data_IF_046414712148
#
_entry.id   IF_046414712148
#
_cell.length_a   1.000
_cell.length_b   1.000
_cell.length_c   1.000
_cell.angle_alpha   90.00
_cell.angle_beta   90.00
_cell.angle_gamma   90.00
#
_symmetry.space_group_name_H-M   'P 1'
#
loop_
_entity.id
_entity.type
_entity.pdbx_description
1 polymer ?
#
# COMPACT_ATOMS: atom_id res chain seq x y z
N UNK A 1 -3.08 21.65 -22.28
CA UNK A 1 -3.91 22.34 -21.01
C UNK A 1 -5.23 21.88 -21.06
N UNK A 2 -6.34 22.73 -22.09
CA UNK A 2 -7.43 22.27 -22.10
C UNK A 2 -8.03 21.03 -22.06
N UNK A 3 -7.35 19.75 -23.22
CA UNK A 3 -7.42 18.63 -23.44
C UNK A 3 -6.79 17.79 -21.84
N UNK A 4 -5.65 17.87 -21.83
CA UNK A 4 -5.61 17.33 -20.22
C UNK A 4 -6.61 17.64 -19.07
N UNK A 5 -7.12 18.71 -18.85
CA UNK A 5 -8.09 19.42 -17.51
C UNK A 5 -9.57 18.11 -18.47
N UNK A 6 -9.82 18.18 -19.65
CA UNK A 6 -10.90 17.65 -19.56
C UNK A 6 -10.77 16.14 -19.59
N UNK A 7 -9.67 15.03 -19.59
CA UNK A 7 -9.32 13.78 -19.67
C UNK A 7 -9.44 13.52 -18.08
N UNK A 8 -8.57 14.71 -17.20
CA UNK A 8 -9.05 14.53 -15.70
C UNK A 8 -9.92 15.06 -15.15
N UNK A 9 -11.04 15.81 -15.79
CA UNK A 9 -12.49 15.87 -15.09
C UNK A 9 -13.49 14.99 -15.82
N UNK A 10 -13.43 13.88 -16.76
CA UNK A 10 -13.83 12.66 -17.07
C UNK A 10 -13.39 11.33 -16.60
N UNK A 11 -12.06 11.43 -16.14
CA UNK A 11 -11.87 10.27 -15.12
C UNK A 11 -11.95 10.53 -13.60
N UNK A 12 -12.09 11.63 -13.44
CA UNK A 12 -12.47 12.18 -11.59
C UNK A 12 -14.12 11.33 -11.95
N UNK A 13 -14.99 11.83 -13.05
CA UNK A 13 -16.78 11.42 -12.95
C UNK A 13 -16.99 10.26 -13.40
N UNK A 14 -15.87 9.36 -14.02
CA UNK A 14 -15.80 8.12 -14.15
C UNK A 14 -15.50 6.89 -12.97
N UNK A 15 -14.37 8.07 -11.86
CA UNK A 15 -14.63 7.38 -10.13
C UNK A 15 -15.24 7.57 -9.60
N UNK A 16 -16.61 8.60 -9.65
CA UNK A 16 -17.77 8.82 -9.01
C UNK A 16 -18.55 7.67 -9.35
N UNK A 17 -18.78 7.65 -10.92
CA UNK A 17 -20.24 6.59 -11.46
C UNK A 17 -19.72 5.41 -11.17
N UNK A 18 -18.18 4.74 -11.16
CA UNK A 18 -18.11 3.32 -10.61
C UNK A 18 -18.29 3.35 -8.98
N UNK A 19 -18.20 4.22 -8.44
CA UNK A 19 -18.62 4.39 -6.91
C UNK A 19 -19.73 4.37 -6.74
N UNK A 20 -20.53 5.22 -7.44
CA UNK A 20 -22.46 4.89 -7.33
C UNK A 20 -22.22 3.37 -7.55
N UNK A 21 -22.32 2.86 -8.69
CA UNK A 21 -22.74 1.90 -9.27
C UNK A 21 -22.21 0.50 -8.51
N UNK A 22 -20.72 0.59 -7.48
CA UNK A 22 -20.33 -0.41 -6.11
C UNK A 22 -21.55 0.30 -5.06
N UNK A 23 -21.67 0.88 -4.92
CA UNK A 23 -22.97 0.96 -4.00
C UNK A 23 -24.29 0.42 -4.02
N UNK A 24 -24.88 0.12 -5.24
CA UNK A 24 -25.62 -0.82 -5.88
C UNK A 24 -25.43 -2.43 -5.46
N UNK A 25 -24.19 -2.51 -5.86
CA UNK A 25 -23.64 -4.26 -4.92
C UNK A 25 -23.34 -4.39 -3.56
N UNK A 26 -23.14 -3.60 -3.04
CA UNK A 26 -22.81 -3.59 -1.50
C UNK A 26 -24.05 -3.85 -0.74
N UNK A 27 -24.97 -4.39 -0.56
CA UNK A 27 -25.92 -4.24 0.70
C UNK A 27 -26.16 -5.31 1.78
N UNK A 28 -24.97 -5.74 1.92
CA UNK A 28 -24.24 -6.24 3.60
C UNK A 28 -22.86 -5.44 3.83
N UNK A 29 -22.59 -5.86 5.08
CA UNK A 29 -21.49 -5.61 5.86
C UNK A 29 -20.51 -6.07 4.88
N UNK A 30 -20.84 -7.58 4.53
CA UNK A 30 -19.42 -8.29 4.16
C UNK A 30 -19.61 -8.17 2.78
N UNK A 31 -20.41 -7.33 2.29
CA UNK A 31 -20.34 -6.97 0.71
C UNK A 31 -19.65 -5.55 0.56
N UNK A 32 -19.52 -4.32 1.67
CA UNK A 32 -18.85 -3.23 1.92
C UNK A 32 -17.61 -3.84 2.38
N UNK A 33 -17.07 -4.60 3.43
CA UNK A 33 -16.00 -4.55 3.94
C UNK A 33 -15.25 -5.73 2.88
N UNK A 34 -15.71 -6.55 2.02
CA UNK A 34 -14.88 -7.65 1.24
C UNK A 34 -15.84 -8.31 0.36
N UNK A 35 -16.37 -7.30 -0.10
CA UNK A 35 -17.13 -7.72 -1.75
C UNK A 35 -17.68 -8.92 -1.70
N UNK A 36 -18.11 -9.40 -0.46
CA UNK A 36 -18.72 -10.45 0.10
C UNK A 36 -17.92 -11.85 -0.32
N UNK A 37 -17.21 -11.89 -0.86
CA UNK A 37 -15.63 -13.03 -0.96
C UNK A 37 -15.98 -13.55 -2.18
N UNK A 38 -16.77 -12.43 -3.63
CA UNK A 38 -16.90 -12.68 -4.96
C UNK A 38 -15.89 -12.91 -5.73
N UNK A 39 -15.03 -12.06 -5.23
CA UNK A 39 -14.35 -12.21 -6.85
C UNK A 39 -13.49 -13.12 -7.76
N UNK A 40 -13.48 -13.04 -8.65
CA UNK A 40 -12.92 -13.89 -9.56
C UNK A 40 -11.54 -13.11 -9.92
N UNK A 41 -10.92 -13.84 -11.15
CA UNK A 41 -9.82 -13.90 -11.02
C UNK A 41 -9.27 -12.53 -11.53
N UNK A 42 -10.04 -11.63 -12.48
CA UNK A 42 -9.33 -10.67 -13.08
C UNK A 42 -9.95 -9.82 -12.39
N UNK A 43 -10.82 -9.32 -11.55
CA UNK A 43 -10.85 -8.39 -10.49
C UNK A 43 -10.43 -8.77 -9.71
N UNK A 44 -9.70 -9.63 -8.82
CA UNK A 44 -8.44 -10.29 -7.96
C UNK A 44 -7.28 -9.18 -8.00
N UNK A 45 -6.84 -9.48 -9.59
CA UNK A 45 -5.50 -9.74 -10.07
C UNK A 45 -5.28 -7.65 -9.84
N UNK A 46 -6.51 -7.42 -10.31
CA UNK A 46 -6.37 -5.80 -10.56
C UNK A 46 -6.65 -5.10 -9.28
N UNK A 47 -7.27 -5.55 -8.67
CA UNK A 47 -7.57 -4.43 -6.98
C UNK A 47 -6.36 -5.02 -6.30
N UNK A 48 -5.69 -6.10 -6.50
CA UNK A 48 -4.60 -6.67 -5.22
C UNK A 48 -3.63 -6.04 -6.02
N UNK A 49 -3.31 -5.80 -7.54
CA UNK A 49 -2.28 -4.99 -7.74
C UNK A 49 -2.56 -3.60 -8.00
N UNK A 50 -3.40 -3.05 -7.85
CA UNK A 50 -3.90 -1.65 -7.66
C UNK A 50 -3.79 -1.73 -6.33
N UNK A 51 -3.60 -1.74 -5.23
CA UNK A 51 -3.82 -1.44 -4.08
C UNK A 51 -2.10 -1.03 -3.36
N UNK A 52 -1.29 -1.94 -3.77
CA UNK A 52 -0.09 -1.75 -3.52
C UNK A 52 0.86 -0.91 -4.43
N UNK A 53 0.22 -0.65 -5.71
CA UNK A 53 1.03 0.54 -6.59
C UNK A 53 0.56 1.97 -6.24
N UNK A 54 0.77 2.15 -5.58
CA UNK A 54 0.72 3.68 -5.35
C UNK A 54 1.74 4.87 -5.54
N UNK A 55 1.76 6.53 -4.58
CA UNK A 55 2.22 7.05 -5.41
C UNK A 55 3.77 6.95 -5.00
N UNK A 56 4.09 6.03 -3.73
CA UNK A 56 5.48 5.69 -3.46
C UNK A 56 6.23 4.63 -4.14
N UNK A 57 4.95 3.63 -4.91
CA UNK A 57 5.54 3.30 -5.94
C UNK A 57 5.74 3.31 -7.42
N UNK A 58 5.23 4.56 -7.61
CA UNK A 58 4.94 5.24 -9.07
C UNK A 58 5.86 6.23 -8.81
N UNK A 59 5.62 7.67 -8.11
CA UNK A 59 6.63 8.81 -8.32
C UNK A 59 7.84 8.02 -7.59
N UNK A 60 7.60 7.96 -6.54
CA UNK A 60 8.91 7.28 -5.64
C UNK A 60 9.66 6.55 -6.60
N UNK A 61 9.67 5.56 -7.35
CA UNK A 61 10.33 4.61 -7.69
C UNK A 61 11.16 5.34 -9.09
N UNK A 62 10.24 5.88 -9.58
CA UNK A 62 10.63 7.12 -10.68
C UNK A 62 11.83 7.85 -10.18
N UNK A 63 11.79 8.63 -8.63
CA UNK A 63 12.94 9.41 -8.24
C UNK A 63 13.90 8.26 -7.58
N UNK A 64 14.03 7.11 -7.36
CA UNK A 64 14.59 6.26 -7.16
C UNK A 64 16.07 5.71 -8.52
N UNK A 65 14.84 5.39 -9.49
CA UNK A 65 15.85 5.64 -11.20
C UNK A 65 16.06 6.72 -11.37
N UNK A 66 15.93 7.79 -11.19
CA UNK A 66 16.44 9.21 -11.28
C UNK A 66 18.11 9.00 -10.36
N UNK A 67 17.80 8.66 -9.28
CA UNK A 67 18.97 8.76 -8.49
C UNK A 67 20.17 7.73 -8.75
N UNK A 68 18.90 6.33 -9.18
CA UNK A 68 20.06 4.99 -9.02
C UNK A 68 19.92 4.17 -9.89
N UNK A 69 19.29 4.44 -11.03
CA UNK A 69 18.92 4.39 -12.37
C UNK A 69 18.09 2.70 -11.86
N UNK A 70 18.84 1.55 -12.98
CA UNK A 70 17.79 0.16 -12.09
C UNK A 70 17.49 -0.22 -10.86
N UNK A 71 18.53 0.07 -10.32
CA UNK A 71 18.40 -0.45 -8.48
C UNK A 71 17.15 0.02 -7.77
N UNK A 72 16.76 1.07 -8.59
CA UNK A 72 15.44 2.00 -7.95
C UNK A 72 14.03 0.93 -7.88
N UNK A 73 14.51 0.21 -8.66
CA UNK A 73 13.16 -0.92 -8.58
C UNK A 73 12.94 -1.73 -7.34
N UNK A 74 13.76 -1.95 -6.28
CA UNK A 74 13.86 -2.94 -5.51
C UNK A 74 12.64 -2.57 -4.28
N UNK A 75 12.39 -1.38 -4.55
CA UNK A 75 11.01 -1.10 -3.80
C UNK A 75 10.05 -1.97 -3.82
N UNK A 76 9.60 -1.75 -5.18
CA UNK A 76 8.27 -2.32 -5.53
C UNK A 76 8.38 -3.62 -5.95
N UNK A 77 10.02 -4.09 -5.93
CA UNK A 77 10.25 -5.60 -6.49
C UNK A 77 10.00 -6.29 -4.97
N UNK A 78 10.18 -5.79 -3.76
CA UNK A 78 10.03 -6.70 -2.66
C UNK A 78 8.80 -6.79 -2.24
N UNK A 79 8.04 -5.94 -2.93
CA UNK A 79 6.54 -6.14 -2.18
C UNK A 79 5.84 -6.54 -3.28
N UNK A 80 6.11 -7.10 -4.44
CA UNK A 80 5.77 -7.82 -5.54
C UNK A 80 6.04 -9.21 -4.91
N UNK A 81 7.40 -9.21 -4.42
CA UNK A 81 7.62 -10.49 -4.15
C UNK A 81 7.22 -11.03 -2.62
N UNK A 82 7.02 -10.01 -1.94
CA UNK A 82 5.64 -10.26 -0.67
C UNK A 82 4.56 -10.88 -0.97
N UNK A 83 3.79 -10.21 -1.96
CA UNK A 83 2.45 -10.75 -2.44
C UNK A 83 2.49 -12.58 -3.26
N UNK A 84 4.07 -12.68 -3.90
CA UNK A 84 3.86 -13.74 -4.48
C UNK A 84 4.33 -14.79 -2.95
N UNK A 85 4.91 -14.77 -2.44
CA UNK A 85 5.12 -15.53 -1.36
C UNK A 85 3.72 -15.46 -0.17
N UNK A 86 3.00 -14.64 -0.44
CA UNK A 86 1.78 -14.53 0.57
C UNK A 86 0.74 -15.50 -0.44
N UNK A 87 0.48 -15.18 -1.72
CA UNK A 87 -0.56 -15.78 -2.43
C UNK A 87 -0.11 -17.47 -2.81
N UNK A 88 1.07 -18.23 -2.51
CA UNK A 88 1.62 -19.44 -2.82
C UNK A 88 2.05 -20.15 -1.75
N UNK A 89 2.17 -19.43 -0.24
CA UNK A 89 2.68 -20.32 0.87
C UNK A 89 1.38 -20.14 1.73
N UNK A 90 0.61 -19.10 1.86
CA UNK A 90 -0.30 -18.50 2.91
C UNK A 90 -1.50 -18.55 2.52
N UNK A 91 -1.98 -18.76 1.21
CA UNK A 91 -3.22 -18.43 0.54
C UNK A 91 -4.31 -19.62 1.18
N UNK A 92 -3.81 -21.01 1.31
CA UNK A 92 -4.54 -22.04 2.24
C UNK A 92 -4.83 -21.36 3.36
N UNK A 93 -4.07 -21.08 4.12
CA UNK A 93 -4.12 -20.84 5.94
C UNK A 93 -5.46 -19.40 5.59
N UNK A 94 -4.86 -18.50 5.08
CA UNK A 94 -5.55 -17.02 5.22
C UNK A 94 -7.11 -17.56 4.86
N UNK A 95 -7.35 -18.35 3.55
CA UNK A 95 -8.59 -18.35 2.82
C UNK A 95 -9.66 -19.32 3.98
N UNK A 96 -9.11 -20.27 5.01
CA UNK A 96 -9.89 -20.60 5.54
C UNK A 96 -9.97 -19.54 7.06
N UNK A 97 -9.57 -18.50 6.85
CA UNK A 97 -10.12 -18.12 8.69
C UNK A 97 -10.75 -17.20 8.51
N UNK A 98 -11.54 -16.93 7.27
CA UNK A 98 -13.22 -16.14 7.37
C UNK A 98 -13.07 -15.29 8.35
N UNK A 99 -12.01 -14.55 8.49
CA UNK A 99 -11.67 -13.13 9.04
C UNK A 99 -12.18 -12.32 8.61
N UNK A 100 -12.24 -10.72 8.83
CA UNK A 100 -11.99 -9.66 8.32
C UNK A 100 -10.66 -8.93 8.09
N UNK A 101 -10.05 -9.00 9.55
CA UNK A 101 -8.85 -8.10 9.44
C UNK A 101 -7.61 -9.21 10.11
N UNK A 102 -6.82 -8.79 10.16
CA UNK A 102 -5.40 -9.97 10.57
C UNK A 102 -5.28 -9.89 11.80
N UNK A 103 -5.74 -8.73 12.54
CA UNK A 103 -5.50 -8.47 14.08
C UNK A 103 -6.45 -9.88 14.96
N UNK A 104 -7.63 -10.26 13.97
CA UNK A 104 -8.01 -11.32 14.54
C UNK A 104 -7.93 -12.43 14.71
N UNK A 105 -6.87 -12.37 13.66
CA UNK A 105 -5.49 -14.03 13.87
C UNK A 105 -5.13 -13.85 15.11
N UNK A 106 -4.65 -12.67 15.22
CA UNK A 106 -3.96 -12.29 16.74
C UNK A 106 -5.01 -12.94 18.08
N UNK A 107 -6.17 -12.69 17.61
CA UNK A 107 -7.09 -12.92 19.34
C UNK A 107 -7.32 -14.20 18.84
N UNK A 108 -7.57 -15.33 17.93
CA UNK A 108 -7.86 -16.27 17.71
C UNK A 108 -7.01 -17.37 18.30
N UNK A 109 -5.22 -16.55 18.34
CA UNK A 109 -4.36 -17.60 19.04
C UNK A 109 -3.67 -16.94 19.87
N UNK A 110 -4.15 -15.94 20.37
CA UNK A 110 -3.58 -15.33 21.69
C UNK A 110 -4.72 -14.97 23.32
N UNK A 111 -5.31 -13.59 22.79
CA UNK A 111 -6.60 -13.17 23.37
C UNK A 111 -6.62 -11.87 22.94
N UNK A 112 -7.95 -11.17 23.64
CA UNK A 112 -8.49 -10.21 23.09
C UNK A 112 -7.81 -8.93 23.34
N UNK A 113 -6.52 -8.49 24.10
CA UNK A 113 -5.64 -7.44 24.09
C UNK A 113 -4.99 -7.43 23.43
N UNK A 114 -4.50 -8.25 22.87
CA UNK A 114 -3.26 -8.66 21.31
C UNK A 114 -4.04 -7.88 20.09
N UNK A 115 -5.16 -8.25 20.25
CA UNK A 115 -6.14 -7.83 18.68
C UNK A 115 -6.31 -6.40 19.21
N UNK A 116 -6.54 -6.05 20.34
CA UNK A 116 -6.67 -4.64 20.57
C UNK A 116 -5.58 -3.99 20.11
N UNK A 117 -4.60 -4.33 20.88
CA UNK A 117 -3.07 -3.37 20.87
C UNK A 117 -2.72 -3.50 19.02
N UNK A 118 -2.75 -4.67 18.91
CA UNK A 118 -2.30 -5.05 16.96
C UNK A 118 -3.36 -4.09 16.03
N UNK A 119 -4.45 -4.24 16.94
CA UNK A 119 -5.52 -3.27 15.78
C UNK A 119 -5.21 -1.45 15.95
N UNK A 120 -4.84 -1.13 16.96
CA UNK A 120 -4.17 0.58 16.96
C UNK A 120 -3.07 0.43 15.98
N UNK A 121 -2.12 0.05 16.22
CA UNK A 121 -0.83 -0.36 15.36
C UNK A 121 -1.11 -0.66 13.82
N UNK A 122 -2.27 -1.34 13.06
CA UNK A 122 -2.64 -1.83 12.27
C UNK A 122 -3.53 0.03 11.63
N UNK A 123 -4.36 0.18 12.55
CA UNK A 123 -5.11 1.56 12.24
C UNK A 123 -4.42 2.31 11.57
N UNK A 124 -3.13 2.63 12.59
CA UNK A 124 -2.08 3.82 12.46
C UNK A 124 -1.36 3.75 11.10
N UNK A 125 -1.20 2.08 10.77
CA UNK A 125 -0.12 2.03 9.54
C UNK A 125 -1.04 2.37 8.36
N UNK A 126 -2.43 1.68 8.16
CA UNK A 126 -3.10 2.00 6.92
C UNK A 126 -3.25 3.39 7.04
N UNK A 127 -4.06 4.46 7.93
CA UNK A 127 -4.25 5.44 8.03
C UNK A 127 -2.95 6.45 7.11
N UNK A 128 -1.91 5.95 7.91
CA UNK A 128 -0.25 6.77 7.06
C UNK A 128 -0.21 6.51 5.83
N UNK A 129 -0.52 5.41 5.41
CA UNK A 129 0.03 5.14 4.08
C UNK A 129 -1.30 5.76 2.93
N UNK A 130 -2.32 5.45 3.75
CA UNK A 130 -3.62 6.55 3.21
C UNK A 130 -2.81 8.10 2.69
N UNK A 131 -2.43 8.02 4.12
CA UNK A 131 -1.87 9.91 4.24
C UNK A 131 -0.89 10.34 3.29
N UNK A 132 -0.05 9.10 2.88
CA UNK A 132 1.02 9.57 2.28
C UNK A 132 0.78 9.13 0.81
N UNK A 133 -0.14 8.50 -0.06
CA UNK A 133 -1.20 8.65 -1.29
C UNK A 133 -1.58 9.72 -0.95
N UNK A 134 -2.64 10.33 -0.54
CA UNK A 134 -3.05 11.53 -0.33
C UNK A 134 -2.29 12.62 -0.55
N UNK A 135 -0.92 12.78 0.26
CA UNK A 135 -0.18 13.53 -0.15
C UNK A 135 0.49 13.68 -1.62
N UNK A 136 0.56 12.76 -2.14
CA UNK A 136 1.05 12.68 -3.68
C UNK A 136 0.56 12.82 -4.80
N UNK A 137 -1.26 12.77 -4.50
CA UNK A 137 -2.30 13.66 -5.45
C UNK A 137 -2.03 15.18 -5.36
N UNK A 138 -1.71 15.63 -4.41
CA UNK A 138 -1.39 16.84 -4.37
C UNK A 138 0.45 17.79 -4.75
N UNK A 139 1.08 17.20 -4.43
CA UNK A 139 2.67 16.63 -5.48
C UNK A 139 1.97 16.87 -6.78
N UNK A 140 1.88 15.86 -7.13
CA UNK A 140 1.90 15.77 -9.07
C UNK A 140 0.80 16.69 -9.63
N UNK A 141 -0.12 16.84 -8.79
CA UNK A 141 -1.19 18.09 -9.40
C UNK A 141 -0.53 19.51 -9.37
N UNK A 142 0.70 19.74 -8.65
CA UNK A 142 1.15 21.33 -8.22
C UNK A 142 1.86 21.52 -9.28
N UNK A 143 2.73 20.31 -9.24
CA UNK A 143 3.94 20.34 -10.51
C UNK A 143 3.51 20.16 -11.73
N UNK A 144 2.45 19.49 -12.40
CA UNK A 144 1.66 19.25 -13.54
C UNK A 144 1.04 20.71 -14.03
N UNK A 145 0.17 20.88 -13.39
CA UNK A 145 -1.30 22.18 -13.78
C UNK A 145 -0.90 23.11 -12.93
N UNK A 146 -0.01 23.38 -11.63
CA UNK A 146 0.23 24.29 -10.88
C UNK A 146 -0.68 24.68 -9.92
N UNK A 147 -1.08 23.78 -9.75
CA UNK A 147 -3.07 24.03 -8.73
C UNK A 147 -2.15 23.90 -7.47
N UNK A 148 -2.35 24.57 -6.48
CA UNK A 148 -1.78 24.69 -4.99
C UNK A 148 -1.95 23.37 -4.31
N UNK A 149 -1.17 22.74 -3.75
CA UNK A 149 -1.06 21.13 -2.91
C UNK A 149 -2.84 21.01 -2.28
N UNK A 150 -2.95 21.85 -1.19
CA UNK A 150 -3.88 21.99 -0.12
C UNK A 150 -5.17 21.90 -0.95
N UNK A 151 -5.83 22.77 -2.46
CA UNK A 151 -7.22 22.37 -2.91
C UNK A 151 -6.84 21.11 -3.83
N UNK A 152 -5.64 20.28 -4.34
CA UNK A 152 -5.43 19.65 -4.95
C UNK A 152 -5.75 18.39 -4.05
N UNK A 153 -5.10 18.20 -2.88
CA UNK A 153 -5.35 16.64 -1.97
C UNK A 153 -6.89 17.13 -1.40
N UNK A 154 -7.33 18.30 -0.81
CA UNK A 154 -9.33 18.07 -0.73
C UNK A 154 -9.97 17.58 -1.79
N UNK A 155 -9.91 17.67 -2.93
CA UNK A 155 -10.27 17.71 -4.18
C UNK A 155 -9.95 15.73 -4.46
N UNK A 156 -8.70 16.10 -4.49
CA UNK A 156 -8.41 14.57 -4.66
C UNK A 156 -9.01 13.31 -3.80
N UNK A 157 -8.69 13.70 -2.86
CA UNK A 157 -8.81 12.98 -1.82
C UNK A 157 -10.14 12.80 -1.48
N UNK A 158 -10.96 14.21 -1.39
CA UNK A 158 -12.37 14.03 -1.25
C UNK A 158 -13.29 13.15 -2.04
N UNK A 159 -12.81 12.83 -3.27
CA UNK A 159 -13.31 11.53 -4.28
C UNK A 159 -12.98 10.61 -3.81
N UNK A 160 -12.12 10.57 -3.43
CA UNK A 160 -11.09 9.01 -2.61
C UNK A 160 -12.37 8.33 -1.74
N UNK A 161 -12.46 9.61 -0.64
CA UNK A 161 -13.68 9.43 0.23
C UNK A 161 -15.18 9.17 0.04
N UNK A 162 -15.63 9.84 -1.16
CA UNK A 162 -16.36 9.66 -1.70
C UNK A 162 -16.76 8.32 -2.20
N UNK A 163 -16.10 8.04 -2.98
CA UNK A 163 -16.50 6.72 -3.87
C UNK A 163 -15.95 5.33 -2.64
N UNK A 164 -15.28 5.56 -1.37
CA UNK A 164 -14.94 4.71 -0.45
C UNK A 164 -16.30 4.70 0.51
N UNK A 165 -16.95 5.71 0.67
CA UNK A 165 -18.12 5.84 1.76
C UNK A 165 -18.96 5.04 1.28
N UNK A 166 -19.47 5.40 0.07
CA UNK A 166 -20.29 5.00 -0.58
C UNK A 166 -20.78 3.38 -0.98
N UNK A 167 -20.08 2.82 -1.33
CA UNK A 167 -19.58 1.06 -1.85
C UNK A 167 -18.97 0.74 -1.42
N UNK A 168 -17.81 1.01 -0.09
CA UNK A 168 -16.71 0.16 0.39
C UNK A 168 -16.34 -1.14 -0.76
N UNK A 169 -15.93 -1.80 -0.58
CA UNK A 169 -15.28 -2.60 -1.40
C UNK A 169 -15.34 -3.13 -2.50
N UNK A 170 -16.75 -2.80 -3.02
CA UNK A 170 -17.26 -3.07 -4.46
C UNK A 170 -16.98 -2.11 -5.36
N UNK A 171 -16.98 -0.85 -4.53
CA UNK A 171 -16.74 0.36 -5.02
C UNK A 171 -14.94 0.31 -5.80
N UNK A 172 -14.41 0.13 -4.85
CA UNK A 172 -12.72 0.40 -4.63
C UNK A 172 -12.58 -1.04 -5.67
N UNK A 173 -13.27 -2.26 -5.96
CA UNK A 173 -13.18 -3.06 -6.54
C UNK A 173 -12.97 -2.48 -8.38
N UNK A 174 -14.38 -2.11 -8.69
CA UNK A 174 -14.74 -1.28 -9.64
C UNK A 174 -13.62 -0.23 -9.74
N UNK A 175 -13.56 0.67 -9.28
CA UNK A 175 -12.69 1.44 -9.92
C UNK A 175 -11.16 1.03 -10.07
N UNK A 176 -10.86 0.18 -8.78
CA UNK A 176 -8.81 -0.47 -8.76
C UNK A 176 -9.10 -0.78 -10.55
N UNK A 177 -10.03 -1.29 -11.18
CA UNK A 177 -9.99 -2.24 -12.26
C UNK A 177 -9.46 -1.31 -13.54
N UNK A 178 -10.28 0.26 -13.52
CA UNK A 178 -10.32 0.92 -14.59
C UNK A 178 -9.10 1.50 -14.27
N UNK A 179 -8.63 1.49 -13.05
CA UNK A 179 -7.20 2.69 -12.37
C UNK A 179 -6.46 1.36 -13.05
N UNK A 180 -6.10 0.53 -12.83
CA UNK A 180 -5.35 -0.95 -13.10
C UNK A 180 -5.02 -1.25 -14.77
N UNK A 181 -5.92 -0.43 -15.56
CA UNK A 181 -5.74 -0.66 -17.29
C UNK A 181 -5.36 1.13 -17.25
N UNK A 182 -5.63 1.95 -16.79
CA UNK A 182 -5.33 3.19 -17.03
C UNK A 182 -3.75 3.46 -16.63
N UNK A 183 -3.00 2.94 -15.53
CA UNK A 183 -2.38 3.40 -15.50
C UNK A 183 -1.43 2.34 -16.23
N UNK A 184 -1.49 0.95 -16.59
CA UNK A 184 -0.99 -0.17 -17.52
C UNK A 184 -0.29 0.35 -19.11
N UNK A 185 -1.41 1.08 -19.68
CA UNK A 185 -1.68 1.78 -20.35
C UNK A 185 -0.84 3.39 -20.41
N UNK A 186 -0.74 4.27 -19.55
CA UNK A 186 0.23 5.03 -19.21
C UNK A 186 1.58 5.13 -19.04
N UNK A 187 1.74 4.18 -18.36
CA UNK A 187 3.28 3.71 -17.96
C UNK A 187 4.12 2.72 -18.74
N UNK A 188 3.12 1.76 -18.92
CA UNK A 188 3.78 0.47 -20.04
C UNK A 188 4.01 0.56 -21.65
N UNK A 189 2.93 1.41 -21.85
CA UNK A 189 2.60 1.56 -23.35
C UNK A 189 3.05 3.41 -23.63
N UNK A 190 2.49 4.12 -23.14
CA UNK A 190 3.18 5.76 -23.32
C UNK A 190 4.29 6.31 -22.30
N UNK A 191 3.94 6.25 -21.26
CA UNK A 191 5.82 7.00 -20.45
C UNK A 191 6.89 6.19 -20.75
N UNK A 192 6.71 4.67 -20.36
CA UNK A 192 7.75 4.28 -20.42
C UNK A 192 8.72 4.02 -22.23
N UNK A 193 8.10 3.50 -23.00
CA UNK A 193 8.74 3.90 -24.51
C UNK A 193 9.14 5.30 -24.76
N UNK A 194 8.07 6.39 -25.04
CA UNK A 194 8.68 7.48 -25.13
C UNK A 194 9.64 8.24 -24.08
N UNK A 195 9.65 8.24 -23.08
CA UNK A 195 10.56 8.72 -22.18
C UNK A 195 12.39 7.72 -22.79
N UNK A 196 11.84 6.71 -22.94
CA UNK A 196 13.34 5.89 -23.78
C UNK A 196 13.77 6.66 -24.71
N UNK A 197 12.69 6.49 -25.63
CA UNK A 197 12.93 7.18 -27.18
C UNK A 197 13.56 8.67 -27.23
N UNK A 198 12.97 9.50 -26.35
CA UNK A 198 13.14 10.73 -26.09
C UNK A 198 14.46 10.67 -25.76
N UNK A 199 15.18 9.63 -24.57
CA UNK A 199 16.57 9.66 -23.95
C UNK A 199 17.33 9.21 -25.01
N UNK A 200 17.17 8.70 -26.48
CA UNK A 200 17.93 8.48 -27.87
C UNK A 200 18.21 7.27 -27.44
N UNK A 201 17.22 5.63 -26.77
CA UNK A 201 17.36 4.44 -26.58
C UNK A 201 18.29 4.05 -25.33
N UNK A 202 18.15 3.03 -25.29
CA UNK A 202 18.58 2.20 -24.37
C UNK A 202 20.37 2.35 -24.68
N UNK A 203 20.71 1.83 -25.71
CA UNK A 203 22.22 2.07 -25.73
C UNK A 203 22.59 3.79 -25.21
N UNK A 204 22.30 4.83 -25.75
CA UNK A 204 22.94 6.21 -25.05
C UNK A 204 22.80 6.31 -23.97
N UNK A 205 21.37 5.85 -23.25
CA UNK A 205 21.14 5.64 -21.91
C UNK A 205 22.32 5.14 -21.11
N UNK A 206 22.98 4.00 -21.54
CA UNK A 206 23.97 3.32 -21.35
C UNK A 206 25.26 4.13 -21.24
N UNK A 207 25.69 4.85 -22.44
CA UNK A 207 26.68 5.67 -22.80
C UNK A 207 27.01 6.46 -21.88
N UNK A 208 26.02 7.44 -21.69
CA UNK A 208 25.86 8.62 -21.17
C UNK A 208 25.46 8.68 -19.20
N UNK A 209 24.29 8.07 -18.90
CA UNK A 209 24.57 7.84 -17.47
C UNK A 209 25.42 7.37 -16.92
N UNK A 210 26.01 7.46 -15.48
CA UNK A 210 26.82 6.85 -14.43
C UNK A 210 27.20 5.36 -14.64
N UNK A 211 28.33 4.86 -14.08
CA UNK A 211 28.67 4.06 -14.37
C UNK A 211 27.91 3.36 -13.20
N UNK A 212 27.39 1.98 -13.48
CA UNK A 212 26.50 0.85 -12.14
C UNK A 212 25.06 1.52 -12.70
N UNK A 213 24.42 2.34 -13.31
CA UNK A 213 23.19 2.92 -13.10
C UNK A 213 22.27 1.82 -13.77
N UNK A 214 22.94 0.71 -14.49
CA UNK A 214 22.23 -0.52 -15.09
C UNK A 214 22.68 -2.21 -13.52
N UNK A 215 22.77 -1.31 -12.84
CA UNK A 215 23.60 -2.79 -12.32
C UNK A 215 22.49 -2.39 -10.83
N UNK A 216 22.24 -3.51 -10.78
CA UNK A 216 20.90 -3.71 -9.32
C UNK A 216 21.16 -4.15 -8.31
N UNK A 217 22.62 -3.74 -7.64
CA UNK A 217 23.34 -3.32 -6.62
C UNK A 217 23.94 -1.60 -6.46
N UNK A 218 23.41 -0.99 -7.51
CA UNK A 218 24.03 0.38 -7.28
C UNK A 218 23.48 1.03 -6.14
N UNK A 219 21.93 0.50 -5.24
CA UNK A 219 21.26 1.78 -4.52
C UNK A 219 22.19 1.12 -3.00
N UNK A 220 22.74 0.09 -2.76
CA UNK A 220 23.44 -0.49 -1.91
C UNK A 220 22.85 -1.44 -1.51
N UNK A 221 23.73 -2.49 -1.01
CA UNK A 221 22.85 -3.81 -0.55
C UNK A 221 22.43 -3.65 1.12
N UNK A 222 22.59 -2.40 1.84
CA UNK A 222 22.21 -2.04 3.10
C UNK A 222 20.26 -1.41 2.67
N UNK A 223 20.27 -0.52 1.90
CA UNK A 223 19.11 -0.15 1.31
C UNK A 223 18.25 -1.07 0.69
N UNK A 224 18.62 -2.45 0.15
CA UNK A 224 18.10 -3.42 -0.54
C UNK A 224 17.80 -4.32 0.68
N UNK A 225 18.55 -4.50 1.66
CA UNK A 225 18.19 -5.52 2.71
C UNK A 225 16.63 -4.53 3.44
N UNK A 226 17.36 -3.26 3.65
CA UNK A 226 16.22 -2.51 4.63
C UNK A 226 14.21 -2.48 3.23
N UNK A 227 14.89 -2.54 2.52
CA UNK A 227 13.70 -2.62 1.69
C UNK A 227 12.91 -3.62 1.87
N UNK A 228 13.92 -4.86 1.72
CA UNK A 228 13.12 -6.67 2.11
C UNK A 228 12.48 -6.50 3.29
N UNK A 229 13.11 -5.83 4.72
CA UNK A 229 12.96 -6.04 6.13
C UNK A 229 11.79 -5.27 6.31
N UNK A 230 11.00 -3.88 5.18
CA UNK A 230 10.36 -2.96 5.39
C UNK A 230 9.32 -3.80 4.54
N UNK A 231 9.36 -3.82 3.07
CA UNK A 231 8.13 -3.92 2.05
C UNK A 231 7.54 -5.38 2.03
N UNK A 232 8.84 -6.37 1.64
CA UNK A 232 8.63 -7.51 1.42
C UNK A 232 7.69 -8.07 2.91
N UNK A 233 8.58 -7.85 3.93
CA UNK A 233 7.60 -8.29 5.37
C UNK A 233 6.73 -7.41 5.47
N UNK A 234 6.34 -6.51 5.31
CA UNK A 234 4.90 -5.50 5.08
C UNK A 234 4.26 -6.15 4.24
N UNK A 235 4.03 -6.78 3.24
CA UNK A 235 3.09 -7.29 2.26
C UNK A 235 2.58 -8.18 2.81
N UNK A 236 3.84 -8.93 3.92
CA UNK A 236 2.98 -10.35 4.12
C UNK A 236 1.83 -10.09 5.33
N UNK A 237 1.81 -9.08 5.98
CA UNK A 237 1.20 -8.73 7.28
C UNK A 237 0.52 -7.66 7.08
N UNK A 238 0.39 -6.57 6.16
CA UNK A 238 -0.68 -5.64 5.80
C UNK A 238 -1.82 -5.61 5.94
N UNK A 239 -2.91 -4.66 6.19
CA UNK A 239 -4.27 -5.34 6.37
C UNK A 239 -4.71 -5.03 5.26
N UNK A 240 -4.77 -3.83 4.39
CA UNK A 240 -4.93 -3.48 3.02
C UNK A 240 -4.91 -4.48 1.87
N UNK A 241 -3.55 -5.24 2.17
CA UNK A 241 -3.12 -6.49 1.37
C UNK A 241 -4.28 -7.66 1.93
N UNK A 242 -4.15 -8.19 2.72
CA UNK A 242 -5.31 -9.15 3.63
C UNK A 242 -6.87 -9.04 3.35
N UNK A 243 -7.12 -7.99 3.33
CA UNK A 243 -8.16 -7.50 2.47
C UNK A 243 -8.95 -8.04 1.42
N UNK A 244 -7.43 -7.69 0.37
CA UNK A 244 -8.12 -8.51 -0.89
C UNK A 244 -8.20 -9.90 -0.54
N UNK A 245 -7.35 -10.66 -0.14
CA UNK A 245 -7.15 -11.84 -0.19
C UNK A 245 -8.57 -12.32 0.60
N UNK A 246 -8.98 -11.63 1.44
CA UNK A 246 -10.84 -11.95 1.77
C UNK A 246 -11.78 -11.42 0.94
N UNK A 247 -11.64 -10.84 -0.34
CA UNK A 247 -12.59 -10.50 -1.03
C UNK A 247 -12.70 -12.20 -2.11
N UNK A 248 -11.83 -12.86 -2.12
CA UNK A 248 -11.41 -13.61 -3.23
C UNK A 248 -12.62 -15.04 -3.41
N UNK A 249 -13.28 -15.46 -4.29
CA UNK A 249 -14.27 -16.44 -4.47
C UNK A 249 -13.49 -17.68 -4.28
N UNK A 250 -12.10 -17.81 -4.33
CA UNK A 250 -11.56 -19.74 -4.13
C UNK A 250 -9.96 -19.52 -3.59
N UNK A 251 -9.27 -20.49 -3.42
CA UNK A 251 -8.25 -20.27 -2.59
C UNK A 251 -6.95 -20.28 -4.15
N UNK A 252 -7.51 -21.18 -5.28
CA UNK A 252 -7.24 -21.37 -6.70
C UNK A 252 -7.04 -19.67 -7.01
N UNK A 253 -7.81 -18.63 -6.98
CA UNK A 253 -8.04 -17.51 -7.06
C UNK A 253 -7.09 -16.35 -6.41
N UNK A 254 -6.65 -16.47 -5.31
CA UNK A 254 -5.36 -16.17 -4.33
C UNK A 254 -4.77 -16.78 -5.01
N UNK A 255 -4.14 -17.48 -4.98
CA UNK A 255 -3.04 -18.47 -5.21
C UNK A 255 -2.26 -18.37 -6.82
N UNK A 256 -3.21 -18.37 -8.02
CA UNK A 256 -2.68 -17.96 -9.23
C UNK A 256 -3.02 -16.40 -9.56
N UNK A 257 -4.13 -15.60 -9.29
CA UNK A 257 -4.09 -14.12 -9.39
C UNK A 257 -3.54 -13.56 -8.78
N UNK A 258 -3.01 -14.19 -7.71
CA UNK A 258 -1.91 -13.30 -6.46
C UNK A 258 -0.97 -13.34 -7.04
N UNK A 259 -0.03 -14.28 -7.69
CA UNK A 259 1.11 -14.58 -8.36
C UNK A 259 1.57 -13.74 -9.67
N UNK A 260 0.32 -13.38 -10.43
CA UNK A 260 0.05 -12.34 -11.17
C UNK A 260 0.27 -11.16 -11.20
N UNK A 261 -0.43 -10.81 -9.86
CA UNK A 261 -0.15 -9.54 -9.49
C UNK A 261 1.13 -9.38 -8.88
N UNK A 262 1.66 -9.59 -8.27
CA UNK A 262 3.27 -10.03 -7.64
C UNK A 262 3.86 -9.78 -9.00
N UNK A 263 3.85 -10.35 -9.85
CA UNK A 263 4.88 -10.42 -11.07
C UNK A 263 4.46 -9.32 -11.97
N UNK A 264 3.37 -8.81 -11.83
CA UNK A 264 3.04 -7.28 -12.89
C UNK A 264 3.38 -6.23 -12.02
N UNK A 265 3.69 -6.25 -10.51
CA UNK A 265 3.95 -5.14 -9.94
C UNK A 265 5.78 -5.29 -9.43
N UNK A 266 6.29 -6.34 -9.36
CA UNK A 266 7.64 -6.04 -10.53
C UNK A 266 8.19 -5.62 -11.42
N UNK A 267 7.31 -5.85 -12.43
CA UNK A 267 7.42 -5.43 -13.95
C UNK A 267 7.12 -3.85 -13.98
N UNK A 268 6.23 -3.27 -12.50
CA UNK A 268 5.77 -2.01 -13.18
C UNK A 268 7.21 -1.08 -12.00
N UNK A 269 7.76 -1.77 -11.41
CA UNK A 269 8.58 -1.09 -10.55
C UNK A 269 9.98 -0.94 -11.65
N UNK A 270 10.11 -2.09 -12.49
CA UNK A 270 11.14 -2.16 -13.59
C UNK A 270 11.14 -0.95 -14.47
N UNK A 271 9.70 -0.85 -14.83
CA UNK A 271 9.74 0.40 -15.58
C UNK A 271 9.68 1.66 -15.24
N UNK A 272 8.61 2.04 -13.83
CA UNK A 272 9.43 3.30 -12.92
C UNK A 272 10.49 3.32 -12.92
N UNK A 273 11.63 2.29 -12.38
CA UNK A 273 13.19 2.68 -12.62
C UNK A 273 13.81 3.10 -13.80
N UNK A 274 13.19 2.56 -15.09
CA UNK A 274 13.82 2.80 -16.13
C UNK A 274 12.94 4.71 -16.53
N UNK A 275 11.91 4.22 -16.28
CA UNK A 275 11.63 6.36 -16.62
C UNK A 275 12.13 7.08 -15.84
N UNK A 276 12.25 6.96 -14.80
CA UNK A 276 13.42 7.36 -14.17
C UNK A 276 14.97 7.70 -14.17
N UNK A 277 15.78 6.39 -15.10
CA UNK A 277 16.96 6.49 -15.37
C UNK A 277 16.65 7.63 -16.92
N UNK A 278 15.76 7.09 -17.52
CA UNK A 278 15.69 8.44 -18.69
C UNK A 278 15.42 9.79 -18.50
N UNK A 279 14.67 10.14 -17.35
CA UNK A 279 14.45 11.15 -17.04
C UNK A 279 15.61 11.58 -16.30
N UNK A 280 16.86 10.86 -15.82
CA UNK A 280 18.27 11.07 -15.50
C UNK A 280 18.98 11.99 -16.75
N UNK A 281 18.72 11.28 -18.37
CA UNK A 281 19.25 11.55 -19.26
C UNK A 281 18.51 13.17 -19.83
N UNK A 282 17.31 13.20 -19.72
CA UNK A 282 16.44 14.19 -20.27
C UNK A 282 16.89 15.53 -19.06
N UNK A 283 16.90 15.48 -17.97
CA UNK A 283 16.76 16.42 -17.16
C UNK A 283 17.52 15.83 -16.23
N UNK A 284 19.12 16.59 -16.21
CA UNK A 284 20.02 15.99 -15.68
C UNK A 284 20.41 16.62 -14.37
N UNK A 285 20.21 18.27 -14.16
CA UNK A 285 20.03 19.08 -13.37
C UNK A 285 19.04 19.62 -12.30
N UNK A 286 17.97 18.34 -12.53
CA UNK A 286 16.52 18.34 -11.85
C UNK A 286 17.32 18.87 -10.20
N UNK A 287 16.62 19.88 -10.01
CA UNK A 287 16.88 20.59 -8.82
C UNK A 287 16.03 19.60 -7.56
N UNK A 288 14.96 19.22 -7.72
CA UNK A 288 13.82 18.27 -6.63
C UNK A 288 14.10 16.94 -7.55
N UNK A 289 14.88 15.99 -7.14
CA UNK A 289 14.46 14.38 -7.91
C UNK A 289 12.65 14.05 -7.37
N UNK A 290 12.00 14.74 -6.71
CA UNK A 290 10.34 13.73 -6.40
C UNK A 290 10.05 14.21 -7.54
N UNK A 291 9.96 15.41 -8.43
CA UNK A 291 9.07 15.79 -9.36
C UNK A 291 9.76 14.77 -10.71
N UNK A 292 10.63 14.36 -10.46
CA UNK A 292 11.19 13.38 -11.86
C UNK A 292 10.56 13.03 -12.91
N UNK A 293 9.19 12.60 -11.77
CA UNK A 293 7.98 11.62 -13.19
C UNK A 293 6.84 12.94 -13.87
N UNK A 294 6.80 14.03 -12.83
CA UNK A 294 6.33 15.06 -13.51
C UNK A 294 6.79 15.81 -14.52
N UNK A 295 8.29 15.76 -14.34
CA UNK A 295 8.87 16.84 -15.02
C UNK A 295 9.12 15.87 -16.69
N UNK A 296 9.76 14.20 -16.26
CA UNK A 296 9.61 14.04 -17.59
C UNK A 296 8.60 13.98 -18.78
N UNK A 297 7.17 13.62 -17.57
CA UNK A 297 5.65 14.03 -18.46
C UNK A 297 5.56 14.87 -18.92
N UNK A 298 6.13 15.69 -18.88
CA UNK A 298 5.88 17.19 -19.34
C UNK A 298 6.64 17.11 -20.35
N UNK A 299 8.23 16.56 -20.20
CA UNK A 299 9.34 17.07 -21.38
C UNK A 299 8.78 16.35 -22.79
N UNK A 300 8.54 15.08 -22.14
CA UNK A 300 8.19 13.87 -23.45
C UNK A 300 6.83 14.27 -23.79
N UNK A 301 5.78 14.24 -23.62
CA UNK A 301 4.23 14.11 -23.52
C UNK A 301 3.77 15.51 -24.16
N UNK A 302 3.09 15.02 -25.49
CA UNK A 302 2.32 16.26 -25.81
C UNK A 302 0.92 16.37 -25.09
N UNK A 303 0.34 17.44 -25.41
CA UNK A 303 -1.08 17.49 -25.32
C UNK A 303 -1.93 16.56 -25.28
N UNK A 304 -3.09 15.52 -24.26
CA UNK A 304 -3.54 15.10 -24.17
C UNK A 304 -2.81 13.65 -23.98
N UNK A 305 -2.01 13.01 -24.11
CA UNK A 305 -1.02 12.43 -23.67
C UNK A 305 -0.59 12.07 -22.09
N UNK A 306 0.08 13.50 -21.59
CA UNK A 306 -0.03 14.26 -20.74
C UNK A 306 -0.95 14.30 -19.64
N UNK A 307 -1.89 14.31 -19.87
CA UNK A 307 -3.10 14.48 -19.42
C UNK A 307 -4.02 12.75 -18.67
N UNK A 308 -3.56 12.08 -20.01
CA UNK A 308 -3.61 10.18 -19.87
C UNK A 308 -2.31 9.68 -18.81
N UNK A 309 -1.24 10.19 -18.48
CA UNK A 309 -0.03 9.90 -17.75
C UNK A 309 -0.77 10.24 -16.22
N UNK A 310 -0.93 11.77 -16.41
CA UNK A 310 -1.14 11.92 -15.28
C UNK A 310 -2.82 11.53 -14.11
N UNK A 311 -3.30 11.11 -15.33
CA UNK A 311 -4.51 10.13 -14.82
C UNK A 311 -3.77 8.98 -14.59
N UNK A 312 -3.17 8.37 -15.24
CA UNK A 312 -2.13 6.84 -14.58
C UNK A 312 -1.86 7.06 -13.46
N UNK A 313 -1.12 8.21 -13.14
CA UNK A 313 -0.04 8.61 -11.46
C UNK A 313 -1.71 8.58 -10.56
N UNK A 314 -2.36 9.36 -10.72
CA UNK A 314 -3.25 9.51 -9.91
C UNK A 314 -4.16 8.47 -9.88
N UNK A 315 -4.27 7.24 -10.66
CA UNK A 315 -5.09 5.97 -10.66
C UNK A 315 -4.38 4.92 -9.64
N UNK A 316 -3.06 5.37 -9.81
CA UNK A 316 -1.87 4.50 -8.78
C UNK A 316 -1.80 5.21 -7.58
N UNK A 317 -2.23 6.57 -7.13
CA UNK A 317 -2.05 6.98 -5.95
C UNK A 317 -3.39 7.11 -5.02
N UNK A 318 -5.09 7.14 -5.74
CA UNK A 318 -6.05 7.02 -5.64
C UNK A 318 -6.28 5.53 -4.99
N UNK A 319 -6.04 4.34 -6.07
CA UNK A 319 -6.22 2.97 -5.66
C UNK A 319 -5.65 2.97 -3.98
N UNK A 320 -4.36 3.26 -3.65
CA UNK A 320 -4.04 2.47 -2.71
C UNK A 320 -4.48 3.65 -1.26
N UNK A 321 -4.97 5.34 -1.51
CA UNK A 321 -5.24 5.81 -0.57
C UNK A 321 -6.75 5.39 -0.49
N UNK A 322 -7.82 4.96 -1.18
CA UNK A 322 -9.02 4.22 -0.79
C UNK A 322 -8.85 2.89 -0.07
N UNK A 323 -7.67 2.17 -0.82
CA UNK A 323 -7.54 0.75 -0.18
C UNK A 323 -7.63 0.46 1.20
N UNK A 324 -6.47 1.34 1.85
CA UNK A 324 -5.86 1.68 2.96
C UNK A 324 -6.87 2.34 3.95
N UNK A 325 -7.39 3.22 3.16
CA UNK A 325 -8.60 4.29 4.03
C UNK A 325 -9.79 2.98 4.59
N UNK A 326 -10.31 2.13 3.59
CA UNK A 326 -11.10 0.91 3.45
C UNK A 326 -10.55 -0.11 4.98
N UNK A 327 -9.46 -0.18 5.22
CA UNK A 327 -8.61 -0.85 5.55
C UNK A 327 -8.85 -0.63 6.76
N UNK A 328 -8.11 0.32 7.16
CA UNK A 328 -8.02 1.10 8.51
C UNK A 328 -9.19 0.98 9.23
N UNK A 329 -10.45 1.62 8.23
CA UNK A 329 -11.86 1.92 8.69
C UNK A 329 -12.51 0.33 9.55
N UNK A 330 -11.99 -0.67 8.50
CA UNK A 330 -12.23 -1.95 8.62
C UNK A 330 -11.40 -2.49 9.83
N UNK A 331 -10.56 -2.38 10.09
CA UNK A 331 -9.89 -2.45 11.69
C UNK A 331 -10.54 -1.96 12.90
N UNK A 332 -10.33 0.02 12.45
CA UNK A 332 -11.13 0.97 13.80
C UNK A 332 -12.92 0.33 13.97
N UNK A 333 -13.18 -0.45 13.29
CA UNK A 333 -14.55 -0.71 13.33
C UNK A 333 -15.07 -2.14 13.91
N UNK A 334 -13.76 -3.09 13.28
CA UNK A 334 -14.25 -4.78 13.84
C UNK A 334 -13.45 -4.88 15.23
N UNK A 335 -12.06 -4.46 15.02
CA UNK A 335 -11.29 -4.55 16.11
C UNK A 335 -11.48 -4.02 17.37
N UNK A 336 -11.98 -2.87 17.34
CA UNK A 336 -11.76 -1.45 18.70
C UNK A 336 -13.35 -1.52 18.42
N UNK A 337 -14.08 -0.90 17.79
CA UNK A 337 -15.28 -0.30 17.89
C UNK A 337 -16.01 -1.46 18.08
N UNK A 338 -16.53 -2.51 17.62
CA UNK A 338 -17.28 -3.82 17.72
C UNK A 338 -17.01 -4.51 18.95
N UNK A 339 -15.58 -4.63 19.05
CA UNK A 339 -14.92 -5.46 20.08
C UNK A 339 -14.93 -5.35 21.52
N UNK A 340 -14.61 -3.98 21.63
CA UNK A 340 -14.36 -3.23 22.98
C UNK A 340 -15.48 -2.37 23.50
N UNK A 341 -15.59 -0.84 22.25
CA UNK A 341 -16.65 0.08 22.91
C UNK A 341 -17.98 -0.21 22.93
N UNK A 342 -18.68 -1.27 22.20
CA UNK A 342 -19.81 -1.51 22.09
C UNK A 342 -19.79 -3.30 21.85
N UNK A 343 -19.41 -4.11 22.71
CA UNK A 343 -19.68 -5.84 22.24
C UNK A 343 -21.11 -5.62 21.89
N UNK A 344 -21.60 -6.71 21.23
CA UNK A 344 -22.76 -7.05 20.61
C UNK A 344 -23.43 -6.30 19.72
N UNK A 345 -23.06 -5.60 19.11
CA UNK A 345 -23.90 -4.66 18.12
C UNK A 345 -24.21 -5.12 16.90
N UNK A 346 -24.80 -5.34 16.25
CA UNK A 346 -24.24 -6.04 14.62
C UNK A 346 -24.06 -4.70 14.17
N UNK A 347 -23.02 -5.27 13.27
CA UNK A 347 -22.47 -4.32 12.71
C UNK A 347 -23.34 -3.83 11.34
N UNK A 348 -23.66 -2.72 11.21
CA UNK A 348 -24.70 -2.63 9.83
C UNK A 348 -23.64 -1.93 8.95
N UNK A 349 -23.82 -1.59 7.78
CA UNK A 349 -23.25 -0.87 7.05
C UNK A 349 -23.26 0.74 6.96
N UNK A 350 -24.32 1.14 7.75
CA UNK A 350 -24.14 2.47 7.76
C UNK A 350 -23.05 2.95 8.90
N UNK A 351 -22.42 2.04 9.84
CA UNK A 351 -21.81 2.52 10.86
C UNK A 351 -20.25 2.42 9.96
N UNK A 352 -20.06 1.32 9.26
CA UNK A 352 -19.22 1.20 8.15
C UNK A 352 -18.82 2.59 7.20
N UNK A 353 -20.21 2.85 6.85
CA UNK A 353 -20.06 4.42 6.25
C UNK A 353 -19.73 5.50 6.93
N UNK A 354 -19.90 5.68 8.26
CA UNK A 354 -19.26 6.39 9.17
C UNK A 354 -18.04 6.61 9.56
N UNK A 355 -17.52 5.06 9.92
CA UNK A 355 -16.28 4.85 10.32
C UNK A 355 -15.12 5.18 9.18
N UNK A 356 -15.72 4.81 8.06
CA UNK A 356 -15.01 4.94 6.92
C UNK A 356 -14.88 6.91 6.66
N UNK A 357 -16.22 7.35 6.21
CA UNK A 357 -15.75 9.12 6.71
C UNK A 357 -14.81 8.92 7.61
N UNK A 358 -15.20 9.09 8.59
CA UNK A 358 -14.37 9.44 10.07
C UNK A 358 -12.87 9.62 9.50
N UNK A 359 -12.35 8.59 9.26
CA UNK A 359 -11.17 7.76 8.99
C UNK A 359 -10.56 8.75 7.40
N UNK A 360 -11.36 9.23 6.76
CA UNK A 360 -11.59 9.88 5.47
C UNK A 360 -11.05 11.48 5.73
N UNK A 361 -11.92 11.87 7.09
CA UNK A 361 -11.60 12.92 7.24
C UNK A 361 -10.13 13.22 7.68
N UNK A 362 -9.59 12.30 9.04
CA UNK A 362 -8.67 12.15 9.86
C UNK A 362 -7.63 11.90 8.53
N UNK A 363 -7.54 11.22 7.52
CA UNK A 363 -6.65 11.17 6.08
C UNK A 363 -6.37 12.71 5.86
N UNK A 364 -7.68 13.30 5.68
CA UNK A 364 -7.29 14.73 4.50
C UNK A 364 -6.63 15.81 5.65
N UNK A 365 -6.81 15.71 7.02
CA UNK A 365 -6.12 16.65 8.00
C UNK A 365 -4.94 15.77 8.11
N UNK A 366 -4.77 15.30 8.25
CA UNK A 366 -3.00 14.60 8.39
C UNK A 366 -2.19 14.89 6.95
N UNK A 367 -3.08 14.70 5.83
CA UNK A 367 -2.39 14.40 4.76
C UNK A 367 -2.11 16.64 4.26
N UNK A 368 -3.21 17.35 5.15
CA UNK A 368 -2.32 19.03 4.85
C UNK A 368 -1.47 19.20 5.95
N UNK A 369 -1.10 18.59 7.08
CA UNK A 369 -0.70 19.04 7.90
C UNK A 369 1.07 18.27 7.82
N UNK A 370 1.11 17.04 7.37
CA UNK A 370 2.00 16.33 7.04
C UNK A 370 2.95 16.79 5.31
N UNK A 371 4.37 16.32 5.43
CA UNK A 371 4.74 17.06 3.93
C UNK A 371 5.91 16.40 3.26
N UNK A 372 6.30 15.82 4.15
CA UNK A 372 6.82 14.21 3.46
C UNK A 372 6.42 13.04 2.99
N UNK A 373 6.38 12.84 2.04
CA UNK A 373 5.76 11.01 1.83
C UNK A 373 6.24 10.41 2.35
N UNK A 374 8.39 10.24 2.25
CA UNK A 374 9.06 9.16 2.26
C UNK A 374 8.71 8.90 3.81
N UNK A 375 8.69 10.36 4.49
CA UNK A 375 8.77 9.78 6.01
C UNK A 375 7.59 9.21 6.70
N UNK A 376 6.43 9.64 5.90
CA UNK A 376 5.36 9.31 6.41
C UNK A 376 4.74 7.93 6.21
N UNK A 377 5.70 7.29 5.01
CA UNK A 377 5.40 5.95 4.66
C UNK A 377 6.64 5.12 5.29
N UNK A 378 7.83 5.20 5.47
CA UNK A 378 8.91 5.21 6.26
C UNK A 378 7.96 4.11 8.29
N UNK A 379 7.53 5.84 8.54
CA UNK A 379 6.77 5.22 9.99
C UNK A 379 6.12 4.56 9.78
N UNK A 380 4.88 4.40 9.10
CA UNK A 380 3.73 3.67 8.86
C UNK A 380 4.74 1.84 8.70
N UNK A 381 5.27 2.05 7.66
CA UNK A 381 6.12 0.21 7.37
C UNK A 381 6.86 -0.07 8.58
N UNK A 382 7.83 0.71 9.13
CA UNK A 382 8.30 0.39 10.53
C UNK A 382 7.69 0.09 12.02
N UNK A 383 6.40 0.96 12.12
CA UNK A 383 5.76 0.35 13.11
C UNK A 383 5.09 -1.25 12.69
N UNK A 384 4.37 -1.15 11.66
CA UNK A 384 3.71 -2.11 11.33
C UNK A 384 4.67 -3.85 11.73
N UNK A 385 5.80 -3.76 10.49
CA UNK A 385 6.60 -4.65 10.75
C UNK A 385 7.49 -5.27 11.67
N UNK A 386 8.19 -3.82 12.23
CA UNK A 386 8.92 -3.50 13.75
C UNK A 386 7.78 -4.61 14.98
N UNK A 387 6.65 -3.82 14.94
CA UNK A 387 5.20 -4.44 16.48
C UNK A 387 4.36 -5.38 15.61
N UNK A 388 4.48 -5.86 14.30
CA UNK A 388 3.43 -7.25 14.10
C UNK A 388 3.25 -8.11 13.78
N UNK A 389 5.02 -8.44 12.51
CA UNK A 389 5.43 -9.01 12.13
C UNK A 389 5.75 -9.99 13.31
N UNK A 390 6.53 -10.21 13.75
CA UNK A 390 7.20 -11.62 14.84
C UNK A 390 5.47 -12.23 15.22
N UNK A 391 4.74 -11.41 15.94
CA UNK A 391 3.30 -12.00 16.53
C UNK A 391 2.65 -12.85 15.90
N UNK A 392 2.37 -12.22 14.64
CA UNK A 392 1.31 -12.60 13.27
C UNK A 392 2.24 -13.88 13.14
N UNK A 393 3.44 -13.63 12.65
CA UNK A 393 4.15 -15.37 12.06
C UNK A 393 4.16 -16.24 13.12
N UNK A 394 4.57 -15.30 14.33
CA UNK A 394 4.37 -16.90 15.33
C UNK A 394 2.89 -17.37 15.91
N UNK A 395 1.86 -16.42 15.53
CA UNK A 395 0.57 -17.06 15.73
C UNK A 395 0.67 -18.38 14.62
N UNK A 396 1.33 -18.00 12.96
CA UNK A 396 0.49 -19.22 12.10
C UNK A 396 1.57 -20.30 12.33
N UNK A 397 3.16 -20.11 12.29
CA UNK A 397 3.97 -21.20 12.43
C UNK A 397 4.66 -21.91 13.89
N UNK A 398 4.49 -20.96 15.13
CA UNK A 398 5.10 -21.20 16.10
C UNK A 398 4.31 -21.77 17.45
N UNK A 399 4.24 -22.81 17.83
CA UNK A 399 3.31 -23.72 18.63
C UNK A 399 3.29 -23.26 20.37
N UNK A 400 4.68 -22.60 20.18
CA UNK A 400 4.93 -22.69 22.21
C UNK A 400 4.78 -21.07 21.96
N UNK A 401 4.07 -20.21 20.79
CA UNK A 401 4.00 -18.61 21.36
C UNK A 401 2.69 -18.27 22.31
N UNK A 402 2.85 -17.29 22.78
CA UNK A 402 1.81 -17.37 23.93
C UNK A 402 1.45 -15.77 23.88
N UNK A 403 0.13 -15.71 24.95
CA UNK A 403 -0.47 -14.02 24.60
C UNK A 403 0.46 -13.37 25.05
N UNK A 404 1.23 -13.63 26.42
CA UNK A 404 2.09 -12.87 26.95
C UNK A 404 3.16 -12.12 26.05
N UNK A 405 3.75 -12.87 25.16
CA UNK A 405 4.87 -13.09 24.08
C UNK A 405 4.09 -12.18 23.66
N UNK A 406 3.51 -12.12 22.79
CA UNK A 406 2.73 -11.74 21.50
C UNK A 406 2.60 -9.78 21.88
N UNK A 407 2.00 -9.88 23.35
CA UNK A 407 1.53 -8.20 24.22
C UNK A 407 3.41 -7.44 23.91
N UNK A 408 4.07 -8.69 24.58
CA UNK A 408 5.32 -7.71 24.66
C UNK A 408 6.50 -7.64 23.67
N UNK A 409 6.05 -8.28 22.83
CA UNK A 409 6.61 -8.06 21.42
C UNK A 409 6.67 -6.85 20.65
N UNK A 410 5.08 -6.40 20.15
CA UNK A 410 4.16 -5.32 19.81
C UNK A 410 4.69 -4.40 20.54
N UNK A 411 4.65 -4.30 22.17
CA UNK A 411 4.96 -3.44 22.45
C UNK A 411 6.66 -2.70 22.50
N UNK A 412 7.27 -3.89 22.80
CA UNK A 412 8.40 -3.58 22.71
C UNK A 412 9.27 -3.42 21.20
N UNK A 413 9.05 -4.24 19.72
CA UNK A 413 9.28 -3.88 18.54
C UNK A 413 8.79 -2.02 18.29
N UNK A 414 7.33 -1.78 18.75
CA UNK A 414 7.09 -0.24 18.38
C UNK A 414 8.02 0.93 19.76
N UNK A 415 8.17 0.36 20.27
CA UNK A 415 9.11 1.47 21.01
C UNK A 415 10.58 1.41 20.80
N UNK A 416 11.36 0.04 20.49
CA UNK A 416 12.38 0.44 19.48
C UNK A 416 12.66 0.94 18.34
N UNK A 417 11.61 0.87 17.50
CA UNK A 417 11.15 1.65 16.29
C UNK A 417 11.08 3.44 16.83
N UNK A 418 10.40 3.22 17.33
CA UNK A 418 9.97 5.20 18.02
C UNK A 418 11.10 5.53 18.41
N UNK A 419 11.99 4.65 19.46
CA UNK A 419 13.03 5.42 19.94
C UNK A 419 14.40 5.58 18.99
N UNK A 420 14.72 4.67 17.97
CA UNK A 420 15.72 4.25 17.05
C UNK A 420 14.88 5.91 15.98
N UNK A 421 14.25 5.93 15.09
CA UNK A 421 13.65 7.33 14.94
C UNK A 421 13.76 8.50 15.67
N UNK A 422 13.68 8.23 16.68
CA UNK A 422 13.92 9.70 17.78
C UNK A 422 15.81 9.92 17.47
N UNK A 423 16.54 8.79 17.66
CA UNK A 423 17.78 9.16 17.70
C UNK A 423 18.38 9.26 16.21
N UNK A 424 18.06 8.55 15.24
CA UNK A 424 18.86 8.49 13.87
C UNK A 424 18.03 8.86 12.99
N UNK A 425 16.92 9.50 12.90
CA UNK A 425 15.92 10.13 12.19
C UNK A 425 14.86 8.85 11.13
N UNK A 426 14.02 9.59 10.85
CA UNK A 426 12.78 8.71 10.42
C UNK A 426 12.97 8.17 8.94
N UNK A 427 14.38 8.75 8.16
CA UNK A 427 14.71 7.29 7.39
C UNK A 427 15.49 6.79 7.21
N UNK A 428 16.43 6.89 8.31
CA UNK A 428 17.48 5.70 9.33
C UNK A 428 16.82 3.81 8.83
N UNK A 429 17.90 3.24 8.68
CA UNK A 429 17.62 1.56 8.43
C UNK A 429 17.58 1.26 10.16
N UNK A 430 18.03 1.66 11.14
CA UNK A 430 17.81 0.93 12.18
C UNK A 430 16.96 0.86 12.69
N UNK A 431 15.58 1.73 12.49
CA UNK A 431 14.38 1.40 13.22
C UNK A 431 13.98 0.06 12.69
N UNK A 432 13.83 -0.42 11.59
CA UNK A 432 13.13 -2.10 11.39
C UNK A 432 14.21 -2.63 12.23
N UNK A 433 15.59 -2.96 11.82
CA UNK A 433 16.48 -3.24 12.38
C UNK A 433 16.44 -3.83 13.88
N UNK A 434 16.31 -2.64 14.65
CA UNK A 434 16.67 -3.05 15.98
C UNK A 434 15.09 -2.69 17.21
N UNK A 435 13.90 -2.68 15.67
CA UNK A 435 12.38 -2.46 16.44
C UNK A 435 12.36 -4.10 16.28
N UNK A 436 12.63 -5.06 15.11
CA UNK A 436 12.72 -6.58 14.71
C UNK A 436 13.21 -7.30 15.34
N UNK A 437 14.43 -7.15 15.79
CA UNK A 437 15.44 -7.83 17.10
C UNK A 437 14.53 -7.66 18.15
N UNK A 438 14.11 -6.27 19.08
CA UNK A 438 13.42 -6.46 19.99
C UNK A 438 12.36 -6.56 20.29
N UNK A 439 11.39 -6.76 19.32
CA UNK A 439 10.62 -7.84 19.16
C UNK A 439 10.07 -9.52 19.03
N UNK A 440 11.46 -9.89 18.74
CA UNK A 440 11.67 -11.19 18.35
C UNK A 440 12.27 -11.65 19.82
N UNK A 441 13.30 -11.32 20.14
CA UNK A 441 14.29 -11.47 21.59
C UNK A 441 13.04 -11.34 22.66
N UNK A 442 12.09 -10.40 22.65
CA UNK A 442 10.66 -10.23 23.76
C UNK A 442 10.19 -10.86 23.55
N UNK A 443 9.41 -11.71 21.95
CA UNK A 443 8.47 -12.58 22.13
C UNK A 443 8.49 -14.00 22.11
N UNK A 444 10.34 -14.80 22.32
CA UNK A 444 11.25 -15.61 22.47
C UNK A 444 11.22 -16.02 24.03
N UNK A 445 11.59 -14.84 24.52
CA UNK A 445 12.05 -14.37 26.25
C UNK A 445 10.77 -15.07 26.36
N UNK A 446 9.98 -14.08 27.04
CA UNK A 446 8.39 -14.14 27.49
C UNK A 446 7.60 -15.54 26.50
N UNK A 447 7.69 -15.68 25.79
CA UNK A 447 6.94 -17.11 25.44
C UNK A 447 7.23 -17.80 25.85
N UNK A 448 8.65 -18.41 26.69
CA UNK A 448 9.50 -19.35 26.78
C UNK A 448 9.14 -19.68 28.14
N UNK A 449 9.14 -18.20 28.81
CA UNK A 449 8.51 -18.11 30.36
C UNK A 449 7.57 -17.79 30.69
N UNK A 450 6.02 -17.97 29.80
CA UNK A 450 4.98 -17.73 29.97
C UNK A 450 4.09 -19.21 29.35
N UNK A 451 2.93 -19.81 29.85
CA UNK A 451 2.28 -20.80 29.28
C UNK A 451 1.98 -20.70 28.15
N UNK A 452 2.20 -21.76 27.28
CA UNK A 452 1.30 -20.79 25.20
C UNK A 452 0.03 -21.50 25.26
N UNK A 453 -0.42 -20.26 23.81
CA UNK A 453 -1.57 -20.09 23.63
C UNK A 453 -2.36 -21.45 23.21
N UNK A 454 -3.48 -21.31 23.15
CA UNK A 454 -4.19 -23.08 22.72
C UNK A 454 -3.95 -22.86 21.42
N UNK A 455 -4.32 -23.58 20.38
CA UNK A 455 -3.58 -24.08 19.29
C UNK A 455 -4.79 -23.37 18.65
N UNK A 456 -4.79 -23.08 17.34
CA UNK A 456 -5.52 -22.08 16.32
C UNK A 456 -6.84 -23.18 16.38
N UNK A 457 -8.21 -23.00 16.70
CA UNK A 457 -9.06 -23.74 16.64
C UNK A 457 -9.45 -23.36 15.10
N UNK A 458 -9.62 -24.09 14.08
CA UNK A 458 -10.39 -24.75 12.71
C UNK A 458 -11.89 -24.09 13.48
N UNK A 459 -12.43 -22.90 13.06
CA UNK A 459 -14.03 -22.79 12.69
C UNK A 459 -14.32 -23.72 12.48
N UNK A 460 -15.53 -25.01 13.16
CA UNK A 460 -16.28 -25.91 11.98
C UNK A 460 -16.79 -25.60 11.07
N UNK A 461 -16.59 -25.87 10.02
CA UNK A 461 -17.41 -25.93 8.97
C UNK A 461 -19.36 -25.88 8.93
#
# INVERSE_FOLDING_TARGET
MLLDYLIMLVYALAMLGLGWYGMRKAKSQSDFLVAGRRLGPGLYLGTMAAVVLGGASTIGTVKLGYQFGLSGLWLVFMLGLGIIVLSLVFSRQIARLRVFTVTQVLEQRYQASSRLIGGVVMVAYDLMVAVTATIAIGSVTEVVFGIPRIPAILCGGGIVIVYSVIGGMWSLTLTDIIQFVIKTVGIFLVLLPLSIDGAGGLARMQEVLPAGFFDLGHIGLDTILTYFLLYFFGALIGQDIWQRIFTARSETVVRYAGLGAGIYCMLYGAACALIGAAARVLLPDLAVPENAYAEITREVLAPGLRGLVVAAALSAIMSTASGCLLAAATVLQEDIYARFLRPGTTSDIRLSRCITLLMGVAMLVLACLVNDVIAALSIAYNLLVGGLLVPIVGALLWRRASPQGAIASIVAGCLAVIACMARDGLLANSPIVYGLLASLATFVAVSLATRPAASLRAQPE
#
